data_IF_458558601859
#
_entry.id   IF_458558601859
#
_cell.length_a   1.000
_cell.length_b   1.000
_cell.length_c   1.000
_cell.angle_alpha   90.00
_cell.angle_beta   90.00
_cell.angle_gamma   90.00
#
_symmetry.space_group_name_H-M   'P 1'
#
loop_
_entity.id
_entity.type
_entity.pdbx_description
1 polymer ?
#
# COMPACT_ATOMS: atom_id res chain seq x y z
N UNK A 1 -26.45 -7.45 -24.23
CA UNK A 1 -26.91 -5.87 -23.77
C UNK A 1 -25.77 -5.95 -22.65
N UNK A 2 -24.44 -5.29 -22.55
CA UNK A 2 -23.56 -5.01 -21.93
C UNK A 2 -23.78 -4.55 -20.47
N UNK A 3 -23.25 -5.04 -19.37
CA UNK A 3 -23.72 -4.75 -18.44
C UNK A 3 -22.84 -3.58 -18.02
N UNK A 4 -23.69 -3.49 -16.46
CA UNK A 4 -22.57 -2.62 -15.30
C UNK A 4 -21.90 -2.86 -14.36
N UNK A 5 -20.44 -2.26 -14.40
CA UNK A 5 -19.68 -3.04 -13.39
C UNK A 5 -19.29 -1.93 -12.27
N UNK A 6 -19.75 -2.73 -11.08
CA UNK A 6 -19.35 -1.55 -9.77
C UNK A 6 -17.98 -2.33 -8.96
N UNK A 7 -17.46 -1.35 -8.22
CA UNK A 7 -16.45 -1.71 -7.32
C UNK A 7 -16.83 -1.10 -6.02
N UNK A 8 -16.55 -1.82 -4.62
CA UNK A 8 -16.48 -0.75 -3.38
C UNK A 8 -15.06 -0.06 -3.62
N UNK A 9 -15.10 0.96 -2.64
CA UNK A 9 -14.63 2.36 -2.40
C UNK A 9 -13.80 3.25 -3.95
N UNK A 10 -15.00 2.74 -5.05
CA UNK A 10 -14.60 3.36 -6.58
C UNK A 10 -14.10 4.72 -6.29
N UNK A 11 -14.37 5.87 -5.38
CA UNK A 11 -14.80 7.11 -5.17
C UNK A 11 -12.72 7.24 -4.49
N UNK A 12 -12.28 6.20 -4.22
CA UNK A 12 -11.15 6.57 -2.30
C UNK A 12 -10.01 5.91 -2.72
N UNK A 13 -9.80 4.62 -3.11
CA UNK A 13 -8.10 4.29 -3.20
C UNK A 13 -8.04 3.46 -4.74
N UNK A 14 -9.19 2.70 -5.15
CA UNK A 14 -8.86 2.38 -6.76
C UNK A 14 -10.39 2.58 -7.58
N UNK A 15 -9.80 2.49 -8.39
CA UNK A 15 -11.36 2.77 -9.79
C UNK A 15 -11.71 1.31 -10.87
N UNK A 16 -12.44 0.99 -11.28
CA UNK A 16 -12.26 0.42 -12.03
C UNK A 16 -12.25 1.45 -13.84
N UNK A 17 -11.36 1.02 -14.56
CA UNK A 17 -11.17 1.63 -15.83
C UNK A 17 -11.62 0.56 -17.18
N UNK A 18 -12.71 0.85 -17.85
CA UNK A 18 -13.38 -0.48 -18.83
C UNK A 18 -12.21 -0.25 -19.86
N UNK A 19 -11.76 -0.90 -20.46
CA UNK A 19 -10.99 -0.95 -21.60
C UNK A 19 -12.12 -0.19 -23.15
N UNK A 20 -11.99 0.51 -23.93
CA UNK A 20 -12.66 0.46 -25.10
C UNK A 20 -12.79 -0.58 -26.08
N UNK A 21 -11.54 -1.33 -26.23
CA UNK A 21 -11.87 -2.86 -26.83
C UNK A 21 -12.65 -3.83 -26.44
N UNK A 22 -13.84 -3.92 -26.72
CA UNK A 22 -14.58 -5.37 -26.67
C UNK A 22 -14.35 -6.06 -27.77
N UNK A 23 -14.08 -7.60 -27.47
CA UNK A 23 -14.25 -8.63 -28.30
C UNK A 23 -15.54 -9.10 -28.80
N UNK A 24 -15.66 -8.69 -30.34
CA UNK A 24 -17.10 -8.65 -30.93
C UNK A 24 -17.44 -10.20 -30.99
N UNK A 25 -16.26 -11.16 -31.09
CA UNK A 25 -16.51 -12.65 -31.58
C UNK A 25 -16.98 -13.33 -30.30
N UNK A 26 -16.40 -12.65 -29.04
CA UNK A 26 -17.17 -13.56 -27.51
C UNK A 26 -18.08 -12.38 -26.44
N UNK A 27 -18.22 -11.52 -27.07
CA UNK A 27 -19.15 -10.45 -26.44
C UNK A 27 -18.33 -10.47 -24.94
N UNK A 28 -16.94 -9.90 -24.73
CA UNK A 28 -15.76 -9.92 -23.58
C UNK A 28 -15.90 -8.61 -23.31
N UNK A 29 -16.09 -7.66 -22.38
CA UNK A 29 -15.72 -6.36 -21.71
C UNK A 29 -14.62 -6.54 -20.97
N UNK A 30 -13.36 -5.74 -21.14
CA UNK A 30 -12.63 -5.83 -20.35
C UNK A 30 -12.06 -4.35 -19.19
N UNK A 31 -11.70 -4.55 -18.23
CA UNK A 31 -11.84 -3.24 -17.45
C UNK A 31 -10.09 -3.66 -16.50
N UNK A 32 -9.61 -2.52 -16.24
CA UNK A 32 -8.51 -1.98 -15.55
C UNK A 32 -8.67 -1.32 -13.99
N UNK A 33 -7.54 -2.16 -12.68
CA UNK A 33 -7.96 -2.11 -11.60
C UNK A 33 -6.84 -0.71 -11.61
N UNK A 34 -7.47 0.62 -11.27
CA UNK A 34 -6.36 1.64 -11.45
C UNK A 34 -6.24 2.14 -9.72
N UNK A 35 -5.11 2.88 -9.29
CA UNK A 35 -4.77 3.55 -7.78
C UNK A 35 -5.29 4.83 -8.92
N UNK A 36 -6.36 5.49 -7.56
CA UNK A 36 -6.91 6.20 -7.03
C UNK A 36 -5.94 8.07 -6.51
N UNK A 37 -5.18 7.35 -5.36
CA UNK A 37 -4.75 7.91 -4.40
C UNK A 37 -3.23 7.39 -4.12
N UNK A 38 -2.46 7.72 -3.68
CA UNK A 38 -1.55 7.79 -3.17
C UNK A 38 -1.44 6.40 -2.19
N UNK A 39 -0.92 5.31 -2.47
CA UNK A 39 -0.94 4.28 -1.22
C UNK A 39 0.28 4.10 0.01
N UNK A 40 0.12 4.16 0.97
CA UNK A 40 0.82 4.01 2.28
C UNK A 40 0.68 2.84 3.35
N UNK A 41 2.25 1.94 3.23
CA UNK A 41 2.05 0.51 3.47
C UNK A 41 1.78 0.66 4.72
N UNK A 42 2.23 1.95 5.66
CA UNK A 42 2.14 2.08 7.48
C UNK A 42 1.58 2.31 7.78
N UNK A 43 0.29 2.81 7.09
CA UNK A 43 -1.23 3.14 7.10
C UNK A 43 -2.36 1.88 7.03
N UNK A 44 -2.20 1.13 5.80
CA UNK A 44 -2.95 0.52 5.52
C UNK A 44 -2.13 -0.89 4.06
N UNK A 45 -2.20 -1.74 4.76
CA UNK A 45 -0.87 -3.00 3.99
C UNK A 45 -1.96 -3.75 2.64
N UNK A 46 -3.36 -3.59 3.21
CA UNK A 46 -3.86 -4.76 2.48
C UNK A 46 -5.82 -4.22 1.80
N UNK A 47 -6.32 -4.89 0.41
CA UNK A 47 -7.12 -3.76 0.52
C UNK A 47 -7.95 -5.35 -0.43
N UNK A 48 -9.15 -4.99 -0.09
CA UNK A 48 -10.37 -6.11 -0.18
C UNK A 48 -11.47 -5.57 -1.73
N UNK A 49 -11.12 -5.91 -2.39
CA UNK A 49 -12.15 -5.33 -3.36
C UNK A 49 -13.29 -5.97 -3.85
N UNK A 50 -14.53 -5.70 -3.57
CA UNK A 50 -15.27 -6.33 -4.50
C UNK A 50 -15.79 -5.81 -5.84
N UNK A 51 -16.00 -6.59 -6.53
CA UNK A 51 -16.12 -5.89 -8.49
C UNK A 51 -17.83 -6.92 -8.54
N UNK A 52 -18.61 -6.26 -8.82
CA UNK A 52 -19.95 -6.73 -9.09
C UNK A 52 -20.22 -6.21 -10.60
N UNK A 53 -20.91 -7.74 -11.56
CA UNK A 53 -21.14 -7.41 -12.74
C UNK A 53 -23.02 -7.63 -13.04
N UNK A 54 -23.26 -6.67 -13.08
CA UNK A 54 -24.72 -6.75 -13.49
C UNK A 54 -25.13 -7.25 -15.03
N UNK A 55 -26.17 -8.12 -15.21
CA UNK A 55 -26.99 -7.53 -16.96
C UNK A 55 -27.74 -6.81 -16.37
N UNK A 56 -27.97 -6.11 -17.92
CA UNK A 56 -29.25 -5.30 -18.42
C UNK A 56 -30.76 -5.59 -18.83
N UNK A 57 -30.77 -7.09 -18.05
CA UNK A 57 -31.95 -7.84 -18.93
C UNK A 57 -33.04 -7.38 -18.17
N UNK A 58 -34.47 -7.92 -18.48
CA UNK A 58 -35.46 -7.85 -17.38
C UNK A 58 -35.42 -8.71 -16.66
N UNK A 59 -34.52 -9.66 -16.53
CA UNK A 59 -34.43 -10.23 -15.03
C UNK A 59 -32.64 -9.89 -14.85
N UNK A 60 -32.54 -9.42 -13.46
CA UNK A 60 -31.40 -8.64 -13.11
C UNK A 60 -30.65 -10.06 -12.44
N UNK A 61 -29.65 -10.30 -13.23
CA UNK A 61 -28.76 -11.12 -12.84
C UNK A 61 -27.34 -10.43 -12.22
N UNK A 62 -26.63 -10.94 -11.39
CA UNK A 62 -25.70 -10.42 -10.98
C UNK A 62 -24.70 -11.27 -10.67
N UNK A 63 -23.23 -11.14 -10.57
CA UNK A 63 -22.37 -11.97 -10.02
C UNK A 63 -21.24 -11.17 -9.96
N UNK A 64 -20.58 -11.72 -8.35
CA UNK A 64 -19.88 -10.97 -7.54
C UNK A 64 -18.27 -11.81 -7.53
N UNK A 65 -17.29 -11.00 -7.38
CA UNK A 65 -15.48 -11.25 -7.51
C UNK A 65 -14.97 -10.69 -6.22
N UNK A 66 -14.03 -11.23 -5.34
CA UNK A 66 -13.43 -10.48 -4.75
C UNK A 66 -11.95 -10.60 -5.14
N UNK A 67 -11.24 -9.20 -5.29
CA UNK A 67 -9.65 -9.35 -5.00
C UNK A 67 -9.28 -8.74 -4.16
N UNK A 68 -7.92 -9.78 -3.75
CA UNK A 68 -6.89 -9.12 -2.44
C UNK A 68 -6.14 -8.44 -2.68
N UNK A 69 -5.57 -7.11 -2.38
CA UNK A 69 -4.96 -6.60 -2.94
C UNK A 69 -3.65 -6.23 -1.43
N UNK A 70 -2.32 -6.69 -1.97
CA UNK A 70 -1.21 -6.39 -0.82
C UNK A 70 -0.35 -5.23 -1.38
N UNK A 71 -0.48 -4.65 -0.56
CA UNK A 71 1.31 -3.84 -1.33
C UNK A 71 2.33 -3.88 -0.08
N UNK A 72 3.34 -3.76 -1.45
CA UNK A 72 4.59 -3.96 -1.19
C UNK A 72 5.51 -2.73 -0.28
N UNK A 73 6.15 -2.79 0.95
CA UNK A 73 7.06 -1.79 1.83
C UNK A 73 7.63 -1.05 0.67
N UNK A 74 8.11 0.34 0.84
CA UNK A 74 8.76 0.86 0.17
C UNK A 74 9.83 1.61 1.41
N UNK A 75 10.68 2.06 1.48
CA UNK A 75 11.85 2.39 2.43
C UNK A 75 11.44 4.10 1.69
N UNK A 76 10.36 5.02 2.85
CA UNK A 76 10.10 5.96 2.68
C UNK A 76 9.79 6.55 4.09
N UNK A 77 9.89 6.05 5.50
CA UNK A 77 9.99 6.49 6.23
C UNK A 77 11.46 6.67 6.89
N UNK A 78 11.68 8.15 7.34
CA UNK A 78 13.11 8.25 7.77
C UNK A 78 13.78 7.67 9.26
N UNK A 79 15.00 7.60 9.48
CA UNK A 79 15.10 6.99 10.83
C UNK A 79 14.80 7.82 12.03
N UNK A 80 14.36 8.16 12.65
CA UNK A 80 14.53 8.76 14.09
C UNK A 80 14.97 8.60 15.12
N UNK A 81 16.07 9.39 15.80
CA UNK A 81 16.76 8.99 17.05
C UNK A 81 15.86 9.46 18.09
N UNK A 82 16.12 8.16 18.90
CA UNK A 82 15.03 8.15 20.28
C UNK A 82 15.78 8.84 21.60
N UNK A 83 16.71 9.45 21.42
CA UNK A 83 17.80 10.49 22.15
C UNK A 83 18.47 11.05 21.61
N UNK A 84 18.61 12.11 22.11
CA UNK A 84 19.06 13.54 21.71
C UNK A 84 19.98 14.13 22.78
N UNK A 85 21.32 13.33 23.46
CA UNK A 85 21.31 14.17 24.90
C UNK A 85 22.96 14.73 24.25
N UNK A 86 23.09 15.91 25.22
CA UNK A 86 24.44 16.19 25.07
C UNK A 86 25.14 15.20 26.23
N UNK A 87 26.28 14.64 25.37
CA UNK A 87 27.32 13.32 26.34
C UNK A 87 28.40 14.43 26.71
N UNK A 88 28.60 14.02 27.55
CA UNK A 88 30.31 14.71 28.29
C UNK A 88 30.90 13.47 28.77
N UNK A 89 32.33 13.67 28.59
CA UNK A 89 33.01 12.60 28.60
C UNK A 89 34.22 13.76 29.86
N UNK A 90 34.95 12.88 30.53
CA UNK A 90 35.68 13.55 31.58
C UNK A 90 37.61 13.54 30.79
N UNK A 91 38.11 14.59 30.78
CA UNK A 91 39.00 14.35 30.25
C UNK A 91 40.76 13.43 30.36
N UNK A 92 40.38 12.50 31.64
CA UNK A 92 41.11 11.80 31.77
C UNK A 92 40.43 9.99 31.91
N UNK A 93 39.47 9.99 30.96
CA UNK A 93 38.76 8.76 30.50
C UNK A 93 39.93 7.80 29.96
N UNK A 94 40.50 6.51 29.87
CA UNK A 94 41.34 5.48 29.35
C UNK A 94 40.78 5.28 28.06
N UNK A 95 41.55 5.22 26.84
CA UNK A 95 41.49 4.70 25.78
C UNK A 95 40.46 3.72 24.94
N UNK A 96 39.24 4.25 24.79
CA UNK A 96 38.33 3.16 24.62
C UNK A 96 36.90 3.10 25.25
N UNK A 97 36.92 4.21 26.26
CA UNK A 97 35.65 4.37 27.17
C UNK A 97 34.45 5.06 26.21
N UNK A 98 33.47 4.11 26.53
CA UNK A 98 32.30 4.40 25.71
C UNK A 98 31.47 5.53 25.96
N UNK A 99 31.50 6.33 24.89
CA UNK A 99 31.34 7.84 25.34
C UNK A 99 29.36 7.98 25.59
N UNK A 100 28.66 7.37 24.71
CA UNK A 100 27.50 7.24 24.31
C UNK A 100 27.27 5.29 23.91
N UNK A 101 25.64 5.37 24.02
CA UNK A 101 25.05 4.64 22.25
C UNK A 101 23.37 5.45 21.80
N UNK A 102 24.13 6.13 20.64
CA UNK A 102 22.79 6.61 19.90
C UNK A 102 21.71 5.25 19.48
N UNK A 103 19.99 5.29 19.25
CA UNK A 103 19.41 4.68 18.64
C UNK A 103 18.55 5.65 18.13
N UNK A 104 18.41 4.99 16.77
CA UNK A 104 17.05 4.98 16.01
C UNK A 104 16.42 4.25 15.84
N UNK A 105 14.62 4.93 15.31
CA UNK A 105 13.84 3.89 15.67
C UNK A 105 13.35 4.28 14.03
N UNK A 106 13.38 3.44 12.83
CA UNK A 106 12.45 3.16 11.45
C UNK A 106 11.19 2.73 11.24
N UNK A 107 10.14 3.51 10.82
CA UNK A 107 8.97 2.89 10.84
C UNK A 107 8.60 2.55 9.64
N UNK A 108 9.12 2.00 8.85
CA UNK A 108 8.62 1.06 7.35
C UNK A 108 8.75 -0.20 8.18
N UNK A 109 7.19 -0.71 7.48
CA UNK A 109 7.24 -2.02 8.22
C UNK A 109 8.11 -3.24 7.78
N UNK A 110 8.72 -3.41 6.57
CA UNK A 110 9.78 -4.98 6.99
C UNK A 110 11.17 -4.78 6.69
N UNK A 111 11.82 -5.64 6.60
CA UNK A 111 12.94 -5.82 6.50
C UNK A 111 13.58 -5.34 5.23
N UNK A 112 14.45 -5.06 4.41
CA UNK A 112 15.71 -4.11 5.24
C UNK A 112 15.58 -2.54 5.07
N UNK A 113 13.92 -2.31 5.34
CA UNK A 113 14.00 -0.77 4.74
C UNK A 113 13.75 -0.46 6.56
N UNK A 114 12.88 -1.15 7.03
CA UNK A 114 13.05 -0.77 8.69
C UNK A 114 14.32 -0.86 9.93
N UNK A 115 15.73 -1.41 9.05
CA UNK A 115 17.17 -1.61 9.63
C UNK A 115 17.09 0.26 9.25
N UNK A 116 18.06 0.31 10.43
CA UNK A 116 19.04 1.60 11.00
C UNK A 116 20.06 0.66 11.13
N UNK A 117 21.08 1.26 10.24
CA UNK A 117 22.55 0.90 10.29
C UNK A 117 23.45 2.22 11.01
N UNK A 118 23.91 2.40 12.39
CA UNK A 118 24.36 3.11 13.00
C UNK A 118 25.85 2.92 13.39
#
# INVERSE_FOLDING_TARGET
>A
MPGSTAQTNKFHTFYLQQRSETSSKDNVTWADIKVNHPLDYESIKEYNLTIRVENNGAQQLASEATIHIVLEDVNDEIPLFTEGEQETVLEGEPVGSKVTQVNAIDKDGTSPNNKVFI
#
